data_IF_702981571574
#
_entry.id   IF_702981571574
#
_cell.length_a   1.000
_cell.length_b   1.000
_cell.length_c   1.000
_cell.angle_alpha   90.00
_cell.angle_beta   90.00
_cell.angle_gamma   90.00
#
_symmetry.space_group_name_H-M   'P 1'
#
loop_
_entity.id
_entity.type
_entity.pdbx_description
1 polymer ?
#
# COMPACT_ATOMS: atom_id res chain seq x y z
N UNK A 1 -39.46 -24.89 8.39
CA UNK A 1 -39.25 -24.04 8.25
C UNK A 1 -37.63 -23.65 8.32
N UNK A 2 -37.50 -23.41 7.08
CA UNK A 2 -35.58 -22.91 7.03
C UNK A 2 -34.90 -21.89 8.37
N UNK A 3 -34.26 -22.18 9.02
CA UNK A 3 -33.63 -21.21 9.58
C UNK A 3 -33.21 -20.38 8.75
N UNK A 4 -33.41 -18.80 8.92
CA UNK A 4 -32.21 -17.89 7.79
C UNK A 4 -31.47 -17.23 9.24
N UNK A 5 -30.51 -18.10 8.64
CA UNK A 5 -28.67 -17.19 9.44
C UNK A 5 -28.95 -16.09 8.98
N UNK A 6 -28.49 -15.56 10.26
CA UNK A 6 -28.65 -13.90 10.92
C UNK A 6 -27.40 -13.50 9.10
N UNK A 7 -27.68 -12.00 9.22
CA UNK A 7 -26.54 -11.56 8.54
C UNK A 7 -25.62 -11.54 8.69
N UNK A 8 -24.34 -11.33 8.31
CA UNK A 8 -22.88 -11.33 8.31
C UNK A 8 -23.02 -10.07 8.83
N UNK A 9 -22.16 -9.96 10.42
CA UNK A 9 -21.91 -8.60 10.76
C UNK A 9 -21.15 -7.76 9.33
N UNK A 10 -21.71 -6.02 9.70
CA UNK A 10 -20.76 -5.27 8.96
C UNK A 10 -19.17 -5.40 8.89
N UNK A 11 -18.68 -5.26 7.87
CA UNK A 11 -17.56 -6.01 7.64
C UNK A 11 -16.79 -4.31 8.44
N UNK A 12 -15.87 -4.40 9.60
CA UNK A 12 -15.45 -3.13 9.89
C UNK A 12 -13.63 -3.16 9.29
N UNK A 13 -13.56 -2.03 9.16
CA UNK A 13 -11.85 -1.55 8.03
C UNK A 13 -11.07 -1.44 9.38
N UNK A 14 -9.50 -1.71 9.19
CA UNK A 14 -8.93 -1.79 10.25
C UNK A 14 -7.59 -1.62 9.74
N UNK A 15 -6.43 -1.00 10.39
CA UNK A 15 -5.16 -1.08 9.64
C UNK A 15 -4.85 -2.49 9.07
N UNK A 16 -4.99 -3.32 10.31
CA UNK A 16 -4.13 -5.02 9.13
C UNK A 16 -4.89 -5.33 7.91
N UNK A 17 -6.23 -4.85 7.97
CA UNK A 17 -6.96 -5.32 6.73
C UNK A 17 -6.69 -4.21 5.10
N UNK A 18 -5.88 -2.97 5.62
CA UNK A 18 -6.07 -2.06 5.03
C UNK A 18 -4.58 -2.06 4.23
N UNK A 19 -3.15 -2.77 5.06
CA UNK A 19 -2.06 -3.51 4.67
C UNK A 19 -2.04 -4.62 4.33
N UNK A 20 -3.13 -5.56 4.19
CA UNK A 20 -2.78 -6.91 3.78
C UNK A 20 -2.95 -7.60 1.94
N UNK A 21 -2.15 -8.28 2.19
CA UNK A 21 -2.42 -8.78 0.87
C UNK A 21 -3.26 -9.44 0.28
N UNK A 22 -3.71 -9.92 1.20
CA UNK A 22 -5.51 -10.96 1.17
C UNK A 22 -6.45 -10.06 0.99
N UNK A 23 -6.35 -8.47 0.98
CA UNK A 23 -7.58 -7.42 0.40
C UNK A 23 -7.60 -6.99 -0.28
N UNK A 24 -8.96 -7.61 -1.24
CA UNK A 24 -9.12 -6.98 -2.31
C UNK A 24 -8.91 -5.61 -3.05
N UNK A 25 -8.73 -5.15 -4.42
CA UNK A 25 -8.71 -3.75 -4.74
C UNK A 25 -10.09 -3.13 -4.40
N UNK A 26 -10.97 -3.55 -4.66
CA UNK A 26 -12.19 -3.06 -4.43
C UNK A 26 -12.37 -3.09 -3.47
N UNK A 27 -12.16 -4.17 -2.26
CA UNK A 27 -12.27 -3.03 -1.04
C UNK A 27 -11.34 -1.90 -0.11
N UNK A 28 -9.83 -2.06 -0.92
CA UNK A 28 -8.94 -1.03 -0.70
C UNK A 28 -10.06 0.49 -1.52
N UNK A 29 -10.56 0.26 -2.53
CA UNK A 29 -11.00 1.34 -3.07
C UNK A 29 -12.23 2.11 -2.12
N UNK A 30 -13.06 1.11 -1.40
CA UNK A 30 -14.16 1.35 -0.10
C UNK A 30 -13.30 1.85 0.88
N UNK A 31 -12.28 1.41 1.37
CA UNK A 31 -11.59 1.76 2.65
C UNK A 31 -10.62 3.18 2.44
N UNK A 32 -10.18 3.52 1.60
CA UNK A 32 -10.29 4.83 1.02
C UNK A 32 -10.91 5.84 0.65
N UNK A 33 -11.81 5.66 0.43
CA UNK A 33 -13.23 6.71 0.01
C UNK A 33 -13.77 6.76 1.84
N UNK A 34 -14.08 5.75 2.71
CA UNK A 34 -14.75 5.90 3.84
C UNK A 34 -13.73 5.98 4.81
N UNK A 35 -12.96 5.65 4.93
CA UNK A 35 -11.92 6.01 6.19
C UNK A 35 -10.67 6.80 5.95
N UNK A 36 -10.87 7.89 5.93
CA UNK A 36 -9.44 8.95 5.55
C UNK A 36 -8.27 8.63 6.56
N UNK A 37 -8.42 7.98 7.87
CA UNK A 37 -7.50 7.37 8.93
C UNK A 37 -7.05 6.32 8.48
N UNK A 38 -7.39 5.52 7.80
CA UNK A 38 -7.08 4.21 6.83
C UNK A 38 -5.71 4.33 5.53
N UNK A 39 -6.18 5.57 4.98
CA UNK A 39 -5.25 5.56 3.78
C UNK A 39 -3.94 5.10 4.06
N UNK A 40 -3.60 5.91 4.76
CA UNK A 40 -1.94 5.76 5.14
C UNK A 40 -1.19 4.48 5.30
N UNK A 41 -2.43 3.55 5.77
CA UNK A 41 -1.69 2.27 5.71
C UNK A 41 -2.23 1.38 4.65
N UNK A 42 -3.10 2.01 3.80
CA UNK A 42 -3.20 0.93 2.18
C UNK A 42 -2.08 1.78 0.97
N UNK A 43 -0.81 2.72 1.38
CA UNK A 43 0.36 2.92 0.78
C UNK A 43 1.05 1.68 1.14
N UNK A 44 1.26 0.84 2.14
CA UNK A 44 1.64 -0.29 1.89
C UNK A 44 1.20 -1.71 1.84
N UNK A 45 0.19 -1.60 1.28
CA UNK A 45 -0.58 -2.75 0.42
C UNK A 45 0.22 -3.43 -0.41
N UNK A 46 0.35 -4.43 -0.95
CA UNK A 46 0.94 -4.84 -2.35
C UNK A 46 0.12 -4.97 -3.54
N UNK A 47 -1.54 -5.03 -2.86
CA UNK A 47 -2.32 -4.89 -3.96
C UNK A 47 -3.31 -3.49 -5.09
N UNK A 48 -2.31 -2.14 -3.70
CA UNK A 48 -2.98 -1.36 -4.25
C UNK A 48 -2.25 -0.73 -5.49
N UNK A 49 -2.94 -0.69 -6.52
CA UNK A 49 -2.56 0.28 -8.02
C UNK A 49 -2.16 1.02 -7.89
N UNK A 50 -1.35 1.89 -8.94
CA UNK A 50 -1.12 3.18 -9.43
C UNK A 50 -1.96 4.31 -9.03
N UNK A 51 -3.37 3.94 -9.54
CA UNK A 51 -4.47 5.03 -9.23
C UNK A 51 -4.77 4.82 -7.83
N UNK A 52 -5.21 4.10 -7.41
CA UNK A 52 -5.40 3.64 -5.73
C UNK A 52 -4.72 4.95 -5.45
N UNK A 53 -3.04 4.35 -4.99
CA UNK A 53 -2.28 5.19 -4.51
C UNK A 53 -2.14 6.50 -4.98
N UNK A 54 -2.66 7.15 -6.14
CA UNK A 54 -2.70 8.65 -6.74
C UNK A 54 -3.73 9.00 -6.12
N UNK A 55 -5.10 8.37 -6.03
CA UNK A 55 -6.22 8.96 -5.58
C UNK A 55 -5.84 9.61 -3.88
N UNK A 56 -5.09 8.13 -3.61
CA UNK A 56 -4.84 8.64 -1.82
C UNK A 56 -3.84 9.71 -2.05
N UNK A 57 -3.04 9.89 -2.65
CA UNK A 57 -2.03 11.21 -2.20
C UNK A 57 -2.38 12.64 -2.63
N UNK A 58 -4.00 12.48 -3.91
CA UNK A 58 -4.56 13.68 -3.95
C UNK A 58 -5.66 13.79 -2.64
N UNK A 59 -6.20 12.76 -2.12
CA UNK A 59 -7.42 12.91 -1.21
C UNK A 59 -6.64 13.43 0.02
N UNK A 60 -5.49 12.82 0.33
CA UNK A 60 -4.83 13.41 1.81
C UNK A 60 -5.41 12.45 2.71
N UNK A 61 -4.92 12.53 4.13
CA UNK A 61 -5.31 12.17 5.01
C UNK A 61 -4.59 12.10 6.49
N UNK A 62 -4.65 11.66 7.72
CA UNK A 62 -4.11 11.59 8.42
C UNK A 62 -2.33 10.79 8.42
N UNK A 63 -1.47 11.61 8.07
CA UNK A 63 0.02 10.49 7.81
C UNK A 63 -0.04 9.97 6.65
N UNK A 64 -1.04 10.18 5.50
CA UNK A 64 -0.60 9.64 3.92
C UNK A 64 0.66 10.13 3.49
N UNK A 65 0.58 11.85 3.61
CA UNK A 65 2.06 12.33 3.34
C UNK A 65 3.34 11.60 3.45
N UNK A 66 3.88 11.20 4.72
CA UNK A 66 4.84 10.69 5.37
C UNK A 66 4.74 9.07 4.77
N UNK A 67 3.93 8.47 4.59
CA UNK A 67 3.89 7.03 4.19
C UNK A 67 3.77 7.32 2.47
N UNK A 68 3.52 7.76 1.80
CA UNK A 68 4.22 7.95 0.27
C UNK A 68 5.34 8.56 0.04
N UNK A 69 5.84 9.44 1.29
CA UNK A 69 7.80 9.51 1.10
C UNK A 69 8.23 8.21 1.46
N UNK A 70 7.90 7.71 2.53
CA UNK A 70 8.31 6.50 2.89
C UNK A 70 8.62 5.72 1.67
N UNK A 71 7.23 5.26 0.82
CA UNK A 71 7.10 4.56 -0.29
C UNK A 71 8.55 4.72 -1.36
N UNK A 72 8.34 6.00 -1.67
CA UNK A 72 9.37 6.52 -2.72
C UNK A 72 11.24 6.21 -2.03
N UNK A 73 11.04 6.76 -1.09
CA UNK A 73 12.35 6.44 -0.53
C UNK A 73 12.68 4.69 -0.64
N UNK A 74 11.96 4.10 -0.14
CA UNK A 74 12.10 2.77 0.13
C UNK A 74 12.00 2.40 -1.83
N UNK A 75 11.82 2.91 -2.82
CA UNK A 75 11.94 2.02 -4.66
C UNK A 75 13.03 2.89 -4.59
N UNK A 76 13.36 3.93 -4.41
CA UNK A 76 14.89 4.54 -4.59
C UNK A 76 15.98 3.70 -3.71
N UNK A 77 15.59 3.51 -2.44
CA UNK A 77 16.57 2.29 -1.84
C UNK A 77 16.86 0.77 -2.66
N UNK A 78 15.92 0.31 -2.97
CA UNK A 78 15.94 -0.73 -3.94
C UNK A 78 16.47 -0.76 -5.23
N UNK A 79 17.19 -0.05 -5.71
CA UNK A 79 17.45 0.16 -7.36
C UNK A 79 19.01 -0.39 -6.83
N UNK A 80 19.18 -1.64 -7.65
CA UNK A 80 20.60 -2.22 -7.47
C UNK A 80 21.65 -1.15 -7.86
N UNK A 81 22.42 -0.56 -6.86
CA UNK A 81 23.74 -0.23 -6.84
C UNK A 81 24.31 -1.01 -8.24
N UNK A 82 24.61 -0.09 -9.26
CA UNK A 82 25.68 -0.73 -10.34
C UNK A 82 26.92 -1.35 -9.83
N UNK A 83 27.35 -2.54 -9.00
CA UNK A 83 28.31 -2.59 -9.01
C UNK A 83 29.44 -2.76 -10.11
N UNK A 84 29.80 -1.73 -10.79
CA UNK A 84 30.67 -1.51 -11.72
C UNK A 84 31.99 -1.51 -11.42
N UNK A 85 32.54 -2.74 -10.80
CA UNK A 85 33.66 -2.49 -10.47
C UNK A 85 34.29 -4.04 -11.05
N UNK A 86 35.02 -3.59 -12.09
CA UNK A 86 36.22 -4.41 -12.49
C UNK A 86 37.42 -4.33 -12.18
N UNK A 87 37.99 -4.92 -11.64
CA UNK A 87 39.05 -4.35 -11.18
C UNK A 87 39.90 -4.27 -12.77
N UNK A 88 40.32 -3.57 -13.38
CA UNK A 88 41.37 -3.06 -14.61
C UNK A 88 43.18 -3.51 -13.77
N UNK A 89 42.86 -4.74 -13.62
CA UNK A 89 44.30 -5.22 -13.49
C UNK A 89 45.32 -4.78 -14.30
N UNK A 90 45.91 -3.68 -13.67
CA UNK A 90 47.11 -3.25 -14.24
C UNK A 90 48.23 -4.41 -14.98
N UNK A 91 48.20 -4.11 -15.82
CA UNK A 91 50.37 -3.71 -15.78
C UNK A 91 50.71 -4.71 -16.79
N UNK A 92 51.18 -4.60 -17.92
CA UNK A 92 52.98 -5.56 -18.10
C UNK A 92 53.00 -6.63 -18.73
#
# INVERSE_FOLDING_TARGET
>A
MPVLDPPRPPLVATPAMACSDGTDTEILWSIARDHPDLRRWIVANPRADAHLLEFIAQAGGPGVTRAITALLDSLESDVPLDHGQTPRSHGR
#
